data_IF_967657609126
#
_entry.id   IF_967657609126
#
_cell.length_a   1.000
_cell.length_b   1.000
_cell.length_c   1.000
_cell.angle_alpha   90.00
_cell.angle_beta   90.00
_cell.angle_gamma   90.00
#
_symmetry.space_group_name_H-M   'P 1'
#
loop_
_entity.id
_entity.type
_entity.pdbx_description
1 polymer ?
#
# COMPACT_ATOMS: atom_id res chain seq x y z
N UNK A 1 15.07 19.04 20.31
CA UNK A 1 13.94 17.71 21.05
C UNK A 1 13.34 17.80 20.25
N UNK A 2 12.93 17.42 19.30
CA UNK A 2 13.81 16.60 17.96
C UNK A 2 12.66 15.14 18.58
N UNK A 3 11.43 14.67 18.08
CA UNK A 3 11.30 13.62 17.50
C UNK A 3 10.85 13.38 15.63
N UNK A 4 11.80 13.26 14.70
CA UNK A 4 12.30 12.76 13.76
C UNK A 4 11.19 11.64 13.23
N UNK A 5 10.76 11.92 12.07
CA UNK A 5 9.52 11.25 11.57
C UNK A 5 10.76 10.00 10.78
N UNK A 6 9.92 9.14 11.23
CA UNK A 6 10.06 7.76 9.89
C UNK A 6 8.61 7.51 9.48
N UNK A 7 8.09 7.27 8.82
CA UNK A 7 7.09 6.55 8.24
C UNK A 7 6.97 4.68 8.34
N UNK A 8 6.89 4.38 9.96
CA UNK A 8 6.41 2.84 10.02
C UNK A 8 5.01 3.56 10.37
N UNK A 9 3.79 3.03 9.64
CA UNK A 9 2.25 3.60 9.91
C UNK A 9 2.07 2.49 10.99
N UNK A 10 2.64 2.60 12.29
CA UNK A 10 1.84 2.20 13.36
C UNK A 10 0.60 2.49 13.62
N UNK A 11 -0.67 1.27 13.44
CA UNK A 11 -2.12 1.50 13.36
C UNK A 11 -2.04 1.17 15.18
N UNK A 12 -2.98 2.10 15.63
CA UNK A 12 -3.49 1.81 17.21
C UNK A 12 -4.13 0.42 17.45
N UNK A 13 -3.64 -0.10 18.91
CA UNK A 13 -4.23 -1.14 18.99
C UNK A 13 -5.13 -1.26 19.36
N UNK A 14 -6.63 -0.44 18.73
CA UNK A 14 -7.87 -1.00 18.80
C UNK A 14 -8.55 -1.34 17.14
N UNK A 15 -7.52 -1.42 15.95
CA UNK A 15 -7.73 -2.18 14.75
C UNK A 15 -7.28 -3.33 15.31
N UNK A 16 -7.04 -4.39 16.04
CA UNK A 16 -6.89 -5.45 16.11
C UNK A 16 -7.89 -6.16 15.48
N UNK A 17 -8.16 -6.62 14.60
CA UNK A 17 -9.20 -7.65 13.96
C UNK A 17 -10.43 -7.12 13.49
N UNK A 18 -10.12 -6.12 12.25
CA UNK A 18 -10.71 -6.89 11.01
C UNK A 18 -10.08 -7.73 9.98
N UNK A 19 -9.89 -9.34 10.77
CA UNK A 19 -9.85 -9.78 9.28
C UNK A 19 -10.53 -9.37 8.18
N UNK A 20 -10.30 -8.50 7.22
CA UNK A 20 -11.01 -8.22 5.72
C UNK A 20 -11.03 -10.13 5.31
N UNK A 21 -12.08 -10.43 5.27
CA UNK A 21 -12.66 -11.49 4.52
C UNK A 21 -12.32 -10.84 2.64
N UNK A 22 -11.33 -11.65 2.78
CA UNK A 22 -11.19 -11.10 0.70
C UNK A 22 -11.95 -12.20 0.18
N UNK A 23 -12.53 -12.21 -0.27
CA UNK A 23 -13.36 -12.86 -1.57
C UNK A 23 -12.79 -13.81 -2.41
N UNK A 24 -12.93 -15.44 -2.17
CA UNK A 24 -11.93 -16.43 -2.50
C UNK A 24 -11.52 -15.53 -4.25
N UNK A 25 -12.79 -15.09 -4.81
CA UNK A 25 -12.72 -14.57 -6.42
C UNK A 25 -11.86 -13.38 -6.39
N UNK A 26 -11.12 -13.22 -5.48
CA UNK A 26 -10.08 -11.64 -5.14
C UNK A 26 -8.62 -11.96 -4.67
N UNK A 27 -9.03 -13.29 -4.46
CA UNK A 27 -7.57 -14.44 -3.50
C UNK A 27 -6.54 -13.64 -4.56
N UNK A 28 -5.56 -13.83 -3.84
CA UNK A 28 -3.73 -13.05 -4.08
C UNK A 28 -3.76 -14.08 -5.53
N UNK A 29 -3.53 -15.25 -5.31
CA UNK A 29 -3.43 -16.47 -6.84
C UNK A 29 -3.99 -15.94 -7.75
N UNK A 30 -5.28 -15.74 -7.67
CA UNK A 30 -6.29 -14.72 -9.02
C UNK A 30 -5.81 -13.56 -9.32
N UNK A 31 -5.30 -12.70 -8.58
CA UNK A 31 -4.51 -11.21 -8.78
C UNK A 31 -3.51 -11.61 -9.97
N UNK A 32 -2.65 -12.59 -8.80
CA UNK A 32 -1.20 -12.81 -9.89
C UNK A 32 -1.49 -13.76 -11.06
N UNK A 33 -2.22 -14.17 -10.93
CA UNK A 33 -2.65 -15.20 -12.74
C UNK A 33 -3.05 -14.29 -13.85
N UNK A 34 -3.73 -13.06 -13.41
CA UNK A 34 -4.51 -12.11 -14.42
C UNK A 34 -5.62 -12.19 -14.33
N UNK A 35 -6.33 -13.60 -13.78
CA UNK A 35 -7.61 -13.83 -13.46
C UNK A 35 -8.92 -12.75 -13.22
N UNK A 36 -8.57 -11.54 -12.44
CA UNK A 36 -9.22 -10.35 -12.55
C UNK A 36 -8.90 -9.12 -13.39
N UNK A 37 -10.27 -8.27 -13.10
CA UNK A 37 -10.71 -7.29 -13.57
C UNK A 37 -10.10 -5.87 -13.48
N UNK A 38 -9.99 -4.99 -14.14
CA UNK A 38 -9.96 -3.62 -13.13
C UNK A 38 -11.32 -3.21 -12.09
N UNK A 39 -10.81 -3.01 -10.96
CA UNK A 39 -9.83 -2.61 -10.32
C UNK A 39 -8.84 -3.44 -9.71
N UNK A 40 -9.20 -4.55 -9.97
CA UNK A 40 -8.01 -5.92 -8.98
C UNK A 40 -7.51 -6.55 -9.48
N UNK A 41 -6.67 -6.18 -11.09
CA UNK A 41 -6.06 -6.47 -11.81
C UNK A 41 -4.46 -6.94 -10.95
N UNK A 42 -3.51 -7.77 -12.04
CA UNK A 42 -1.94 -7.33 -11.44
C UNK A 42 -1.31 -5.41 -11.51
N UNK A 43 -1.67 -5.13 -12.81
CA UNK A 43 -1.08 -3.81 -12.71
C UNK A 43 -1.67 -3.21 -11.98
N UNK A 44 -3.25 -3.12 -11.74
CA UNK A 44 -3.82 -2.24 -11.03
C UNK A 44 -2.97 -2.58 -8.87
N UNK A 45 -2.78 -3.56 -8.95
CA UNK A 45 -1.79 -4.38 -7.84
C UNK A 45 -0.76 -3.40 -7.43
N UNK A 46 0.26 -3.77 -8.98
CA UNK A 46 1.11 -2.93 -9.32
C UNK A 46 1.46 -1.31 -8.68
N UNK A 47 0.57 -0.67 -9.60
CA UNK A 47 -0.08 0.84 -9.39
C UNK A 47 -0.23 0.78 -7.97
N UNK A 48 -0.98 -0.12 -6.97
CA UNK A 48 -0.91 0.06 -5.90
C UNK A 48 -0.01 0.30 -5.09
N UNK A 49 0.89 -0.77 -4.91
CA UNK A 49 1.96 -0.67 -4.26
C UNK A 49 3.28 0.22 -4.42
N UNK A 50 2.89 0.53 -6.10
CA UNK A 50 3.81 1.96 -6.75
C UNK A 50 3.58 3.58 -5.51
N UNK A 51 2.02 3.82 -5.56
CA UNK A 51 1.61 4.97 -5.52
C UNK A 51 0.96 5.47 -4.14
N UNK A 52 0.53 3.84 -3.39
CA UNK A 52 -0.01 4.20 -2.45
C UNK A 52 1.09 3.56 -1.06
N UNK A 53 1.00 2.18 -1.24
CA UNK A 53 2.37 1.15 -0.37
C UNK A 53 3.88 2.06 -0.31
N UNK A 54 3.98 2.45 -1.53
CA UNK A 54 5.39 2.73 -1.77
C UNK A 54 6.53 1.71 -1.75
N UNK A 55 6.42 0.84 -2.60
CA UNK A 55 6.91 -0.67 -2.34
C UNK A 55 6.89 -1.08 -3.93
N UNK A 56 6.87 -0.59 -4.82
CA UNK A 56 6.21 -1.90 -6.18
C UNK A 56 7.56 -2.86 -6.51
N UNK A 57 8.87 -2.71 -5.58
CA UNK A 57 10.25 -3.84 -6.19
C UNK A 57 9.67 -4.96 -5.17
N UNK A 58 8.80 -4.96 -4.46
CA UNK A 58 8.61 -6.37 -3.13
C UNK A 58 7.64 -7.12 -4.17
N UNK A 59 6.72 -6.52 -5.49
CA UNK A 59 5.65 -7.09 -6.53
C UNK A 59 6.55 -7.66 -7.69
N UNK A 60 7.81 -7.01 -8.06
CA UNK A 60 8.64 -7.08 -9.33
C UNK A 60 9.21 -8.36 -8.63
N UNK A 61 10.10 -8.07 -7.81
CA UNK A 61 10.89 -9.10 -7.28
C UNK A 61 10.40 -10.74 -7.40
N UNK A 62 9.02 -10.66 -6.84
CA UNK A 62 8.22 -12.02 -6.85
C UNK A 62 8.40 -12.28 -7.77
N UNK A 63 7.10 -11.47 -9.16
CA UNK A 63 7.16 -11.59 -10.04
C UNK A 63 8.58 -11.94 -11.06
N UNK A 64 9.43 -11.80 -11.07
CA UNK A 64 10.89 -12.49 -11.47
C UNK A 64 11.28 -13.58 -11.12
N UNK A 65 11.05 -13.83 -9.38
CA UNK A 65 11.40 -14.87 -9.29
C UNK A 65 10.54 -16.15 -9.36
N UNK A 66 9.16 -15.92 -9.67
CA UNK A 66 8.39 -17.08 -9.99
C UNK A 66 8.88 -17.31 -12.35
N UNK A 67 9.14 -16.28 -12.27
CA UNK A 67 9.32 -16.08 -14.15
C UNK A 67 10.80 -17.23 -14.28
N UNK A 68 11.88 -16.46 -13.47
CA UNK A 68 13.08 -16.62 -13.19
C UNK A 68 13.16 -18.73 -12.87
N UNK A 69 12.22 -18.58 -11.96
CA UNK A 69 12.03 -20.43 -11.29
C UNK A 69 11.41 -21.41 -12.67
N UNK A 70 11.01 -20.61 -13.75
CA UNK A 70 10.07 -21.26 -14.83
C UNK A 70 11.25 -21.75 -15.76
N UNK A 71 11.97 -20.73 -16.23
CA UNK A 71 13.07 -20.33 -16.86
C UNK A 71 14.24 -21.05 -16.44
N UNK A 72 14.39 -21.88 -15.37
CA UNK A 72 15.14 -22.39 -14.57
C UNK A 72 15.07 -24.58 -14.88
N UNK A 73 13.78 -24.19 -14.53
CA UNK A 73 13.10 -25.41 -14.53
C UNK A 73 13.29 -26.14 -16.30
N UNK A 74 12.80 -24.87 -17.33
CA UNK A 74 12.72 -25.46 -18.63
C UNK A 74 14.07 -25.53 -18.96
N UNK A 75 15.23 -25.50 -17.90
CA UNK A 75 16.37 -25.91 -18.77
C UNK A 75 16.90 -27.26 -19.09
N UNK A 76 17.68 -27.46 -19.71
CA UNK A 76 18.23 -29.43 -19.61
C UNK A 76 19.04 -29.60 -18.61
N UNK A 77 18.55 -31.24 -17.96
CA UNK A 77 19.44 -31.84 -16.49
C UNK A 77 20.55 -31.46 -16.67
N UNK A 78 21.33 -31.37 -17.42
CA UNK A 78 23.09 -31.39 -17.42
C UNK A 78 23.65 -29.98 -17.14
N UNK A 79 22.62 -28.62 -17.33
CA UNK A 79 23.04 -27.57 -17.04
C UNK A 79 22.54 -27.42 -15.95
N UNK A 80 20.84 -28.26 -15.11
CA UNK A 80 20.83 -27.73 -14.24
C UNK A 80 21.50 -27.88 -13.33
N UNK A 81 21.88 -29.29 -13.14
CA UNK A 81 23.38 -29.80 -11.85
C UNK A 81 24.54 -29.34 -12.22
N UNK A 82 24.67 -28.08 -12.60
CA UNK A 82 25.73 -26.97 -12.51
C UNK A 82 25.30 -26.36 -11.72
N UNK A 83 23.95 -26.00 -11.34
CA UNK A 83 23.50 -24.99 -10.18
C UNK A 83 22.51 -25.84 -8.92
N UNK A 84 23.29 -26.64 -8.01
CA UNK A 84 22.70 -27.65 -7.25
C UNK A 84 21.63 -26.74 -5.93
N UNK A 85 20.51 -27.52 -5.38
CA UNK A 85 19.63 -26.78 -4.65
C UNK A 85 20.55 -26.53 -3.27
N UNK A 86 20.47 -24.94 -3.09
CA UNK A 86 20.65 -25.01 -1.82
C UNK A 86 19.83 -24.80 -0.38
N UNK A 87 20.36 -26.02 0.69
CA UNK A 87 19.75 -26.18 1.59
C UNK A 87 20.09 -24.86 2.24
N UNK A 88 19.52 -24.97 3.85
CA UNK A 88 19.43 -23.62 4.34
C UNK A 88 19.69 -24.19 5.69
N UNK A 89 21.07 -24.85 5.73
CA UNK A 89 21.41 -25.01 7.29
C UNK A 89 21.59 -23.80 8.30
N UNK A 90 20.46 -23.92 8.81
CA UNK A 90 19.93 -23.11 9.74
C UNK A 90 21.11 -22.42 11.05
N UNK A 91 21.92 -23.70 11.51
CA UNK A 91 22.52 -23.65 12.64
C UNK A 91 23.84 -23.05 12.33
N UNK A 92 24.74 -23.09 11.12
CA UNK A 92 25.78 -22.55 10.53
C UNK A 92 25.75 -20.86 10.55
N UNK A 93 24.80 -20.79 9.90
CA UNK A 93 24.39 -19.07 9.88
C UNK A 93 24.11 -18.41 10.97
N UNK A 94 23.72 -18.68 11.75
CA UNK A 94 23.37 -18.39 13.22
C UNK A 94 24.74 -17.47 14.12
N UNK A 95 26.14 -18.60 13.71
CA UNK A 95 27.43 -18.67 14.15
C UNK A 95 27.81 -17.74 13.34
N UNK A 96 27.53 -17.63 11.92
CA UNK A 96 28.28 -16.55 11.46
C UNK A 96 27.78 -15.08 11.36
N UNK A 97 26.21 -15.00 11.86
CA UNK A 97 25.78 -13.72 11.94
C UNK A 97 26.20 -12.98 13.06
N UNK A 98 26.40 -14.26 13.97
CA UNK A 98 26.62 -13.48 15.77
C UNK A 98 27.94 -13.17 15.67
N UNK A 99 28.93 -13.89 15.02
CA UNK A 99 30.38 -13.29 14.55
C UNK A 99 30.61 -11.89 14.05
N UNK A 100 29.91 -11.53 12.55
CA UNK A 100 29.95 -10.48 12.14
C UNK A 100 29.68 -8.97 13.50
N UNK A 101 28.19 -9.58 14.03
CA UNK A 101 27.97 -8.89 15.03
C UNK A 101 28.54 -8.15 16.06
N UNK A 102 29.28 -9.26 16.59
CA UNK A 102 30.73 -9.19 17.84
C UNK A 102 31.89 -8.87 17.57
N UNK A 103 32.20 -8.74 16.36
CA UNK A 103 33.60 -7.63 15.53
C UNK A 103 32.95 -6.72 15.35
N UNK A 104 31.59 -6.33 15.04
CA UNK A 104 31.09 -5.07 14.73
C UNK A 104 31.49 -4.07 16.28
N UNK A 105 31.02 -4.90 17.67
CA UNK A 105 30.97 -3.84 19.17
C UNK A 105 31.89 -4.19 19.85
N UNK A 106 33.02 -5.13 19.55
CA UNK A 106 34.42 -5.26 20.16
C UNK A 106 35.28 -3.96 19.65
N UNK A 107 35.16 -3.11 18.35
CA UNK A 107 35.57 -1.90 18.42
C UNK A 107 35.47 -1.06 19.26
N UNK A 108 34.58 -1.34 19.74
CA UNK A 108 34.24 0.21 20.53
C UNK A 108 34.24 1.03 22.12
N UNK A 109 35.06 -0.51 22.75
CA UNK A 109 35.04 -0.54 24.11
C UNK A 109 36.36 0.67 24.46
N UNK A 110 35.99 1.99 24.36
CA UNK A 110 37.09 2.89 24.47
C UNK A 110 36.82 4.44 24.98
N UNK A 111 35.91 4.48 26.07
CA UNK A 111 35.88 5.73 26.52
C UNK A 111 34.62 5.88 27.59
N UNK A 112 34.91 6.42 28.73
CA UNK A 112 34.36 6.45 30.00
C UNK A 112 33.69 7.60 29.98
N UNK A 113 32.44 7.53 30.95
CA UNK A 113 31.43 8.46 31.29
C UNK A 113 31.64 9.38 31.66
N UNK A 114 30.98 10.70 31.27
CA UNK A 114 30.81 11.97 32.57
C UNK A 114 28.96 12.75 31.98
N UNK A 115 28.34 13.04 32.85
CA UNK A 115 27.38 13.42 33.16
C UNK A 115 27.07 15.39 32.75
N UNK A 116 25.81 15.26 32.52
CA UNK A 116 24.79 16.31 32.99
C UNK A 116 24.65 17.26 31.52
N UNK A 117 23.38 17.35 31.85
CA UNK A 117 22.09 18.58 30.71
C UNK A 117 22.37 19.96 31.43
N UNK A 118 21.34 21.03 30.92
CA UNK A 118 21.16 21.47 29.63
C UNK A 118 21.36 23.05 29.50
N UNK A 119 21.39 23.20 28.30
CA UNK A 119 20.77 24.86 27.56
C UNK A 119 20.79 25.22 26.77
N UNK A 120 19.89 25.56 25.18
CA UNK A 120 19.96 26.91 24.84
C UNK A 120 20.92 27.56 23.81
N UNK A 121 21.51 27.45 22.63
CA UNK A 121 21.26 28.32 21.48
C UNK A 121 22.00 28.26 20.28
N UNK A 122 21.40 28.01 19.20
CA UNK A 122 21.42 28.37 18.07
C UNK A 122 22.70 29.34 17.26
N UNK A 123 23.20 28.67 16.54
CA UNK A 123 24.57 28.87 15.23
C UNK A 123 25.51 28.49 15.82
N UNK A 124 25.94 28.13 14.57
CA UNK A 124 27.61 27.76 14.01
C UNK A 124 27.94 26.23 14.26
N UNK A 125 27.53 25.53 14.35
CA UNK A 125 28.12 24.07 14.66
C UNK A 125 27.77 22.79 12.80
N UNK A 126 27.22 23.36 11.98
CA UNK A 126 26.54 22.67 11.30
C UNK A 126 27.81 21.91 9.90
N UNK A 127 28.98 22.67 10.13
CA UNK A 127 30.38 22.34 9.17
C UNK A 127 31.05 21.16 9.57
N UNK A 128 31.14 21.45 11.55
CA UNK A 128 32.16 20.04 11.92
C UNK A 128 31.51 18.87 12.29
N UNK A 129 29.82 18.84 12.41
CA UNK A 129 29.26 17.59 12.46
C UNK A 129 29.08 16.36 11.72
N UNK A 130 29.42 17.00 9.85
CA UNK A 130 29.09 16.24 8.63
C UNK A 130 30.47 15.49 8.51
N UNK A 131 31.59 15.87 9.89
CA UNK A 131 33.24 15.16 9.15
C UNK A 131 32.47 13.52 10.01
N UNK A 132 32.03 13.88 11.18
CA UNK A 132 32.30 12.93 12.49
C UNK A 132 31.29 11.60 12.22
N UNK A 133 30.15 11.64 11.79
CA UNK A 133 29.40 10.21 11.90
C UNK A 133 29.53 9.59 10.50
N UNK A 134 30.47 9.50 9.72
CA UNK A 134 30.99 8.90 8.74
C UNK A 134 31.60 7.43 9.73
N UNK A 135 30.71 6.35 10.28
CA UNK A 135 30.92 5.46 10.30
C UNK A 135 31.40 4.59 9.01
N UNK A 136 32.67 4.92 8.66
CA UNK A 136 33.42 3.79 7.54
C UNK A 136 33.51 2.85 7.84
N UNK A 137 32.07 2.21 8.30
CA UNK A 137 32.05 0.72 7.81
C UNK A 137 32.98 0.47 6.58
N UNK A 138 33.97 -0.31 6.96
CA UNK A 138 34.86 -0.87 5.66
C UNK A 138 33.83 -1.85 5.16
N UNK A 139 33.83 -1.50 3.76
CA UNK A 139 32.82 -2.22 2.99
C UNK A 139 34.17 -3.19 2.73
N UNK A 140 34.33 -4.75 3.24
CA UNK A 140 34.30 -5.47 2.49
C UNK A 140 32.83 -5.51 1.82
N UNK A 141 33.01 -5.34 0.38
CA UNK A 141 31.99 -5.45 -0.63
C UNK A 141 32.00 -6.48 -0.76
N UNK A 142 30.92 -7.62 0.12
CA UNK A 142 31.29 -8.92 -0.65
C UNK A 142 30.37 -9.15 -1.87
N UNK A 143 31.28 -8.86 -2.87
CA UNK A 143 31.75 -8.86 -4.55
C UNK A 143 30.48 -10.45 -4.76
N UNK A 144 29.32 -10.03 -5.09
CA UNK A 144 28.80 -11.10 -5.44
C UNK A 144 29.26 -12.35 -6.91
N UNK A 145 30.46 -12.06 -7.27
CA UNK A 145 31.30 -12.29 -8.23
C UNK A 145 32.48 -13.23 -7.70
N UNK A 146 32.30 -14.92 -8.02
CA UNK A 146 33.36 -15.63 -7.16
C UNK A 146 34.49 -15.86 -8.37
N UNK A 147 35.51 -15.87 -7.25
CA UNK A 147 36.82 -15.61 -8.19
C UNK A 147 36.60 -16.09 -9.84
N UNK A 148 37.32 -15.46 -10.80
CA UNK A 148 37.10 -15.40 -11.67
C UNK A 148 38.01 -17.02 -12.03
N UNK A 149 37.35 -17.95 -12.87
CA UNK A 149 37.82 -19.47 -13.29
C UNK A 149 37.18 -20.48 -12.19
N UNK A 150 35.84 -19.97 -11.42
CA UNK A 150 35.44 -21.06 -10.55
C UNK A 150 34.49 -21.86 -10.99
N UNK A 151 34.16 -23.25 -10.85
CA UNK A 151 32.94 -24.03 -11.41
C UNK A 151 32.06 -23.14 -11.50
N UNK A 152 31.54 -21.42 -10.78
CA UNK A 152 30.48 -21.35 -10.27
C UNK A 152 30.17 -19.97 -11.54
N UNK A 153 31.23 -19.89 -12.67
CA UNK A 153 31.03 -18.75 -13.48
C UNK A 153 30.03 -19.99 -14.87
N UNK A 154 30.35 -21.29 -14.53
CA UNK A 154 29.78 -21.58 -15.69
C UNK A 154 28.07 -22.08 -15.61
N UNK A 155 27.36 -21.31 -14.07
CA UNK A 155 25.94 -21.66 -13.81
C UNK A 155 25.27 -20.80 -14.73
N UNK A 156 23.75 -21.66 -15.38
CA UNK A 156 23.27 -20.81 -15.83
C UNK A 156 22.35 -19.64 -15.22
N UNK A 157 22.03 -18.44 -16.06
CA UNK A 157 22.07 -17.50 -16.15
C UNK A 157 22.12 -16.55 -14.63
N UNK A 158 24.00 -16.75 -14.43
CA UNK A 158 24.85 -15.88 -13.46
C UNK A 158 24.67 -14.58 -13.56
N UNK A 159 24.91 -14.20 -14.69
CA UNK A 159 24.57 -12.47 -14.49
C UNK A 159 23.18 -11.86 -14.06
N UNK A 160 22.04 -12.59 -14.98
CA UNK A 160 21.12 -12.00 -14.33
C UNK A 160 20.67 -12.18 -12.81
N UNK A 161 20.91 -12.94 -12.72
CA UNK A 161 20.87 -13.46 -10.85
C UNK A 161 22.07 -12.71 -10.27
N UNK A 162 23.30 -12.36 -10.57
CA UNK A 162 24.17 -11.40 -10.23
C UNK A 162 23.35 -9.68 -10.43
N UNK A 163 22.83 -9.91 -11.15
CA UNK A 163 22.16 -8.10 -11.25
C UNK A 163 21.05 -8.16 -10.37
N UNK A 164 20.74 -9.00 -10.44
CA UNK A 164 19.26 -8.93 -8.75
C UNK A 164 19.47 -8.78 -7.85
N UNK A 165 20.34 -9.64 -7.28
CA UNK A 165 21.04 -9.79 -6.08
C UNK A 165 21.68 -8.07 -6.01
N UNK A 166 21.89 -7.40 -6.57
CA UNK A 166 22.53 -5.92 -6.86
C UNK A 166 21.53 -5.03 -6.59
N UNK A 167 20.31 -5.22 -7.45
CA UNK A 167 19.22 -4.66 -7.57
C UNK A 167 18.40 -4.69 -6.31
N UNK A 168 17.74 -6.03 -5.70
CA UNK A 168 16.87 -5.90 -4.69
C UNK A 168 17.85 -6.48 -3.34
N UNK A 169 18.63 -7.29 -3.40
CA UNK A 169 19.62 -7.71 -2.12
C UNK A 169 20.22 -6.91 -1.65
N UNK A 170 21.40 -6.06 -2.20
CA UNK A 170 22.21 -5.34 -1.63
C UNK A 170 21.39 -4.06 -1.16
N UNK A 171 22.53 -3.44 0.10
CA UNK A 171 22.03 -2.71 1.05
C UNK A 171 22.28 -1.45 0.27
N UNK A 172 21.38 -0.24 0.14
CA UNK A 172 21.06 0.80 -0.14
C UNK A 172 20.82 0.64 -1.71
N UNK A 173 20.33 -0.46 -2.01
CA UNK A 173 20.28 -0.32 -3.82
C UNK A 173 18.59 0.60 -3.71
N UNK A 174 18.27 1.09 -5.12
CA UNK A 174 17.30 2.04 -5.07
C UNK A 174 16.01 0.94 -4.99
N UNK A 175 16.07 -0.33 -5.50
CA UNK A 175 14.96 -1.90 -5.06
C UNK A 175 15.10 -2.37 -4.05
N UNK A 176 16.02 -1.75 -2.89
CA UNK A 176 15.95 -2.51 -1.71
C UNK A 176 15.29 -3.22 -1.35
N UNK A 177 14.83 -4.53 -1.24
CA UNK A 177 13.67 -5.46 -0.08
C UNK A 177 13.73 -5.38 1.09
N UNK A 178 12.91 -5.37 1.81
CA UNK A 178 13.15 -5.57 3.13
C UNK A 178 13.00 -6.78 3.70
N UNK A 179 14.21 -6.86 4.05
CA UNK A 179 14.91 -8.19 4.34
C UNK A 179 15.45 -7.76 5.87
N UNK A 180 15.07 -8.53 6.49
CA UNK A 180 16.52 -8.87 8.09
C UNK A 180 17.89 -9.10 7.35
N UNK A 181 18.59 -8.98 8.24
CA UNK A 181 20.22 -9.20 7.88
C UNK A 181 20.40 -10.17 7.60
N UNK A 182 19.78 -11.20 8.70
CA UNK A 182 19.95 -12.78 8.35
C UNK A 182 19.23 -13.27 6.93
N UNK A 183 18.30 -12.70 6.58
CA UNK A 183 17.90 -13.46 5.41
C UNK A 183 18.69 -12.58 4.23
N UNK A 184 19.52 -11.35 4.16
CA UNK A 184 20.08 -10.87 3.09
C UNK A 184 21.34 -11.65 3.51
N UNK A 185 22.06 -12.05 4.33
CA UNK A 185 23.02 -12.57 4.29
C UNK A 185 23.40 -14.11 3.74
N UNK A 186 21.80 -14.95 4.35
CA UNK A 186 21.55 -16.46 3.57
C UNK A 186 21.62 -16.37 2.04
N UNK A 187 20.74 -15.30 1.83
CA UNK A 187 20.64 -15.32 0.34
C UNK A 187 22.05 -14.97 -0.61
N UNK A 188 22.92 -14.15 0.08
CA UNK A 188 24.26 -13.41 -0.62
C UNK A 188 25.21 -14.82 -0.46
N UNK A 189 25.50 -15.43 0.98
CA UNK A 189 26.05 -16.21 0.76
C UNK A 189 25.57 -17.50 -0.26
N UNK A 190 24.39 -17.87 -0.19
CA UNK A 190 23.57 -19.09 -0.95
C UNK A 190 24.27 -18.59 -2.63
N UNK A 191 24.02 -17.42 -2.93
CA UNK A 191 24.49 -16.88 -4.05
C UNK A 191 26.12 -16.68 -4.59
N UNK A 192 26.84 -16.80 -3.77
CA UNK A 192 27.94 -17.02 -3.82
C UNK A 192 28.59 -18.53 -4.86
N UNK A 193 27.51 -19.96 -4.62
CA UNK A 193 28.05 -21.05 -4.62
C UNK A 193 26.84 -21.64 -5.81
N UNK A 194 25.87 -21.18 -5.59
CA UNK A 194 24.71 -21.90 -6.57
C UNK A 194 23.80 -20.77 -7.55
N UNK A 195 23.19 -20.83 -8.54
CA UNK A 195 22.32 -20.36 -8.89
C UNK A 195 21.53 -20.86 -9.36
N UNK A 196 20.53 -21.94 -8.12
CA UNK A 196 19.52 -22.43 -8.24
C UNK A 196 18.23 -21.80 -7.38
N UNK A 197 17.01 -21.61 -8.08
CA UNK A 197 16.08 -20.67 -7.58
C UNK A 197 15.69 -20.89 -6.21
N UNK A 198 16.06 -21.55 -5.40
CA UNK A 198 16.05 -22.09 -3.83
C UNK A 198 17.03 -20.56 -3.04
N UNK A 199 17.75 -20.54 -3.82
CA UNK A 199 18.73 -19.56 -2.97
C UNK A 199 17.98 -18.37 -2.80
N UNK A 200 16.88 -17.71 -3.38
CA UNK A 200 16.11 -16.80 -3.06
C UNK A 200 15.16 -17.19 -2.28
N UNK A 201 15.14 -18.59 -1.40
CA UNK A 201 13.69 -18.67 -0.29
C UNK A 201 13.44 -17.65 0.89
N UNK A 202 14.99 -17.76 1.59
CA UNK A 202 14.58 -16.51 2.79
C UNK A 202 14.03 -15.49 2.11
N UNK A 203 14.34 -14.63 0.86
CA UNK A 203 13.79 -13.36 0.59
C UNK A 203 12.13 -13.41 0.05
N UNK A 204 12.08 -14.90 -1.44
CA UNK A 204 10.65 -14.84 -1.51
C UNK A 204 9.76 -15.11 -0.98
N UNK A 205 10.11 -16.27 0.40
CA UNK A 205 9.53 -16.23 1.70
C UNK A 205 8.39 -14.77 2.63
N UNK A 206 9.29 -14.15 2.86
CA UNK A 206 9.49 -13.02 3.61
C UNK A 206 8.74 -11.54 2.67
N UNK A 207 8.76 -12.12 1.11
CA UNK A 207 7.67 -10.93 0.75
C UNK A 207 6.72 -11.47 0.17
N UNK A 208 6.77 -12.52 0.06
CA UNK A 208 5.49 -13.44 -0.12
C UNK A 208 4.41 -13.29 0.81
N UNK A 209 4.71 -13.16 2.36
CA UNK A 209 4.66 -13.30 3.41
C UNK A 209 3.88 -11.86 3.72
N UNK A 210 4.77 -10.98 3.04
CA UNK A 210 4.14 -8.99 3.29
C UNK A 210 3.11 -9.05 2.39
N UNK A 211 3.24 -9.68 0.40
CA UNK A 211 2.44 -9.13 0.43
C UNK A 211 1.02 -9.75 -0.02
N UNK A 212 0.83 -11.37 0.53
CA UNK A 212 -0.52 -12.00 1.01
C UNK A 212 -1.10 -11.64 2.40
N UNK A 213 -0.30 -11.37 2.83
CA UNK A 213 -1.26 -11.20 4.48
C UNK A 213 -1.07 -9.47 4.74
N UNK A 214 -0.37 -8.56 3.86
CA UNK A 214 -0.45 -7.09 4.34
C UNK A 214 -1.08 -6.48 2.78
N UNK A 215 -0.24 -6.71 2.21
CA UNK A 215 -0.41 -5.38 0.97
C UNK A 215 -1.64 -5.44 0.00
N UNK A 216 -1.93 -7.03 -0.38
CA UNK A 216 -3.41 -7.70 -0.65
C UNK A 216 -4.26 -8.04 0.04
N UNK A 217 -4.68 -7.84 1.06
CA UNK A 217 -5.91 -7.50 1.62
C UNK A 217 -6.47 -6.22 1.72
N UNK A 218 -5.24 -5.05 1.77
CA UNK A 218 -5.12 -3.75 2.21
C UNK A 218 -5.35 -2.86 0.15
N UNK A 219 -5.03 -3.82 -0.66
CA UNK A 219 -5.11 -3.85 -2.05
C UNK A 219 -6.46 -3.66 -2.27
N UNK A 220 -7.28 -4.63 -1.43
CA UNK A 220 -9.03 -5.23 -2.25
C UNK A 220 -9.49 -4.61 -1.33
N UNK A 221 -9.47 -4.09 -0.19
CA UNK A 221 -10.13 -3.05 0.39
C UNK A 221 -9.88 -1.46 -0.04
N UNK A 222 -8.75 -1.04 -0.90
CA UNK A 222 -8.60 0.29 -1.20
C UNK A 222 -9.14 0.04 -2.80
N UNK A 223 -9.53 -1.13 -3.14
CA UNK A 223 -10.28 -1.55 -4.73
C UNK A 223 -11.87 -1.73 -4.62
N UNK A 224 -12.12 -1.73 -3.22
CA UNK A 224 -13.34 -1.54 -3.38
C UNK A 224 -14.46 -0.16 -3.10
N UNK A 225 -13.64 0.61 -2.50
CA UNK A 225 -13.71 2.01 -2.50
C UNK A 225 -14.11 2.83 -3.77
N UNK A 226 -15.10 3.44 -4.34
CA UNK A 226 -15.38 3.50 -5.75
C UNK A 226 -15.66 5.02 -5.46
N UNK A 227 -14.89 6.06 -4.81
CA UNK A 227 -14.91 7.60 -4.30
C UNK A 227 -14.20 7.60 -3.64
N UNK A 228 -13.38 9.05 -4.20
CA UNK A 228 -11.90 9.66 -3.32
C UNK A 228 -12.06 10.75 -1.92
N UNK A 229 -11.34 10.63 -1.71
CA UNK A 229 -11.47 10.69 -0.06
C UNK A 229 -11.99 12.66 0.16
N UNK A 230 -11.54 13.55 -1.05
CA UNK A 230 -12.59 14.58 -1.23
C UNK A 230 -13.87 14.77 -1.23
N UNK A 231 -14.75 13.90 -2.11
CA UNK A 231 -15.85 13.20 -2.51
C UNK A 231 -16.57 12.67 -1.01
N UNK A 232 -16.20 12.05 -0.33
CA UNK A 232 -16.07 10.86 0.60
C UNK A 232 -16.36 11.81 1.76
N UNK A 233 -15.62 12.65 1.96
CA UNK A 233 -15.70 13.69 3.17
C UNK A 233 -16.92 14.80 2.80
N UNK A 234 -17.11 15.48 1.41
CA UNK A 234 -18.14 15.87 0.90
C UNK A 234 -19.21 15.40 1.27
N UNK A 235 -19.52 13.77 1.09
CA UNK A 235 -20.88 13.11 1.60
C UNK A 235 -21.08 12.74 3.21
N UNK A 236 -20.04 12.87 3.71
CA UNK A 236 -20.51 12.53 5.14
C UNK A 236 -20.88 13.72 5.80
N UNK A 237 -20.17 15.15 5.37
CA UNK A 237 -20.73 16.15 5.72
C UNK A 237 -22.28 16.31 5.33
N UNK A 238 -22.69 15.94 3.97
CA UNK A 238 -23.99 16.69 3.69
C UNK A 238 -25.04 15.48 4.63
N UNK A 239 -24.69 14.24 4.28
CA UNK A 239 -24.91 13.60 4.95
C UNK A 239 -25.20 13.94 6.72
N UNK A 240 -24.39 14.36 7.35
CA UNK A 240 -24.44 14.92 8.57
C UNK A 240 -25.71 15.82 8.99
N UNK A 241 -25.32 17.12 7.61
CA UNK A 241 -26.31 17.89 8.20
C UNK A 241 -27.56 17.93 7.55
N UNK A 242 -28.30 16.84 6.72
CA UNK A 242 -29.82 15.99 6.42
C UNK A 242 -29.88 15.46 7.88
N UNK A 243 -29.33 14.68 8.95
CA UNK A 243 -29.48 13.85 9.37
C UNK A 243 -29.80 15.02 10.74
N UNK A 244 -28.94 15.61 10.88
CA UNK A 244 -29.43 17.22 12.22
C UNK A 244 -30.64 17.57 11.62
N UNK A 245 -30.59 18.17 10.28
CA UNK A 245 -31.83 19.00 10.21
C UNK A 245 -33.48 18.13 10.05
N UNK A 246 -33.23 16.75 9.92
CA UNK A 246 -34.06 16.03 10.15
C UNK A 246 -34.61 15.69 12.10
N UNK A 247 -33.45 15.55 12.70
CA UNK A 247 -33.56 15.88 13.97
C UNK A 247 -34.42 17.09 14.51
N UNK A 248 -33.65 17.81 14.37
CA UNK A 248 -34.19 19.16 14.79
C UNK A 248 -35.83 19.33 13.96
N UNK A 249 -35.88 19.23 12.85
CA UNK A 249 -37.34 18.55 12.23
C UNK A 249 -38.07 18.15 13.49
N UNK A 250 -37.69 17.05 13.27
CA UNK A 250 -38.39 16.07 14.53
C UNK A 250 -39.08 16.91 15.98
N UNK A 251 -37.36 17.39 16.48
CA UNK A 251 -37.88 18.12 17.60
C UNK A 251 -38.81 19.48 17.44
N UNK A 252 -38.73 20.31 16.42
CA UNK A 252 -39.49 21.42 16.19
C UNK A 252 -41.18 20.98 16.72
N UNK A 253 -41.32 19.63 15.45
CA UNK A 253 -42.58 19.11 15.49
C UNK A 253 -43.42 18.45 16.75
N UNK A 254 -42.54 18.20 17.54
CA UNK A 254 -42.26 17.39 18.40
C UNK A 254 -42.96 18.64 19.80
N UNK A 255 -42.44 19.67 19.42
CA UNK A 255 -42.69 20.71 20.92
C UNK A 255 -44.34 21.39 20.07
N UNK A 256 -44.65 21.37 18.87
CA UNK A 256 -45.37 22.58 18.22
C UNK A 256 -47.00 21.73 18.70
N UNK A 257 -48.09 22.60 18.09
CA UNK A 257 -49.34 22.45 18.25
C UNK A 257 -50.06 21.05 17.15
N UNK A 258 -48.94 21.33 15.96
CA UNK A 258 -49.59 20.39 14.91
C UNK A 258 -49.50 18.78 15.27
N UNK A 259 -50.51 18.53 14.04
CA UNK A 259 -50.49 16.63 14.32
C UNK A 259 -49.50 15.91 13.94
N UNK A 260 -49.70 14.92 15.09
CA UNK A 260 -48.54 13.94 14.91
C UNK A 260 -47.93 13.45 13.57
N UNK A 261 -48.76 12.89 12.63
CA UNK A 261 -48.52 12.26 11.78
C UNK A 261 -47.28 13.18 10.87
N UNK A 262 -47.37 14.63 10.66
CA UNK A 262 -46.26 15.62 10.53
C UNK A 262 -44.86 14.55 10.45
N UNK A 263 -44.58 14.27 11.92
CA UNK A 263 -43.28 13.60 12.30
C UNK A 263 -42.80 12.65 11.05
N UNK A 264 -43.54 11.79 10.46
CA UNK A 264 -43.26 10.96 9.80
C UNK A 264 -42.32 11.07 8.60
N UNK A 265 -42.86 12.41 7.88
CA UNK A 265 -41.98 13.27 6.85
C UNK A 265 -40.23 13.19 7.27
N UNK A 266 -40.07 13.71 8.43
CA UNK A 266 -38.92 13.54 9.17
C UNK A 266 -37.98 12.48 9.12
N UNK A 267 -38.41 11.13 8.93
CA UNK A 267 -38.06 9.97 8.86
C UNK A 267 -37.22 9.38 7.34
N UNK A 268 -37.89 9.63 6.52
CA UNK A 268 -37.27 10.00 5.27
C UNK A 268 -35.89 10.71 5.19
N UNK A 269 -35.54 12.04 5.51
CA UNK A 269 -34.21 12.31 5.34
C UNK A 269 -33.46 11.86 6.15
N UNK A 270 -34.11 11.78 7.36
CA UNK A 270 -32.94 10.46 8.24
C UNK A 270 -32.62 9.40 7.79
N UNK A 271 -33.42 8.47 7.37
CA UNK A 271 -33.13 7.42 6.86
C UNK A 271 -32.06 7.16 5.46
N UNK A 272 -32.03 8.01 4.91
CA UNK A 272 -31.32 8.65 3.32
C UNK A 272 -29.72 9.36 4.12
N UNK A 273 -29.93 10.07 4.84
CA UNK A 273 -28.65 11.16 5.55
C UNK A 273 -27.65 9.55 6.77
N UNK A 274 -28.66 8.45 7.15
CA UNK A 274 -27.78 7.75 8.02
C UNK A 274 -27.48 6.36 6.85
N UNK A 275 -27.72 6.39 5.62
CA UNK A 275 -27.74 5.74 4.48
C UNK A 275 -26.04 6.05 3.97
N UNK A 276 -26.37 7.00 3.06
CA UNK A 276 -25.15 7.76 2.98
C UNK A 276 -24.28 7.78 3.91
N UNK A 277 -24.28 8.08 5.33
CA UNK A 277 -23.08 7.71 6.08
C UNK A 277 -22.62 6.53 6.26
N UNK A 278 -23.26 5.50 6.25
CA UNK A 278 -22.89 4.19 6.63
C UNK A 278 -22.36 3.79 5.19
N UNK A 279 -22.75 4.79 4.06
CA UNK A 279 -21.98 3.99 2.81
C UNK A 279 -20.26 4.65 2.53
N UNK A 280 -20.28 5.87 3.11
CA UNK A 280 -19.16 7.22 2.92
C UNK A 280 -18.55 6.46 4.46
N UNK A 281 -18.82 6.01 5.04
CA UNK A 281 -17.44 5.36 6.28
C UNK A 281 -16.93 4.35 5.65
N UNK A 282 -16.95 3.73 4.26
CA UNK A 282 -16.74 2.55 3.70
C UNK A 282 -15.65 3.00 2.50
N UNK A 283 -16.20 3.92 2.35
CA UNK A 283 -15.29 4.54 0.93
C UNK A 283 -16.16 4.83 -0.61
N UNK A 284 -18.07 4.32 0.46
CA UNK A 284 -18.29 3.96 -1.14
C UNK A 284 -19.45 5.34 -0.95
N UNK A 285 -19.43 5.57 -2.21
CA UNK A 285 -20.66 6.68 -2.47
C UNK A 285 -21.54 5.65 -3.32
N UNK A 286 -22.54 5.73 -2.54
CA UNK A 286 -23.57 4.62 -3.60
C UNK A 286 -24.65 5.40 -4.27
N UNK A 287 -24.36 6.94 -4.74
CA UNK A 287 -24.77 6.97 -5.85
C UNK A 287 -24.31 6.53 -6.92
N UNK A 288 -22.65 6.32 -7.13
CA UNK A 288 -22.06 5.90 -7.93
C UNK A 288 -22.27 4.57 -8.26
N UNK A 289 -22.50 3.23 -7.26
CA UNK A 289 -23.00 2.05 -7.36
C UNK A 289 -24.28 1.95 -7.84
N UNK A 290 -25.72 3.02 -7.71
CA UNK A 290 -26.71 2.25 -8.41
C UNK A 290 -26.81 3.04 -9.81
N UNK A 291 -25.67 3.80 -10.30
CA UNK A 291 -25.69 4.63 -11.54
C UNK A 291 -25.18 3.91 -12.28
N UNK A 292 -24.70 2.73 -12.22
CA UNK A 292 -24.49 2.14 -13.42
C UNK A 292 -22.19 1.63 -12.59
N UNK A 293 -22.56 0.99 -11.49
CA UNK A 293 -21.04 0.51 -10.59
C UNK A 293 -19.96 1.50 -11.27
N UNK A 294 -19.74 2.84 -11.09
CA UNK A 294 -19.05 3.36 -11.32
C UNK A 294 -17.31 3.97 -10.35
N UNK A 295 -16.51 4.15 -10.68
CA UNK A 295 -15.58 4.65 -9.81
C UNK A 295 -14.92 5.38 -10.47
N UNK A 296 -14.11 6.77 -9.18
CA UNK A 296 -13.32 7.54 -9.39
C UNK A 296 -12.50 7.23 -10.45
N UNK A 297 -11.24 7.90 -10.93
CA UNK A 297 -10.21 7.32 -11.75
C UNK A 297 -9.29 7.92 -10.84
N UNK A 298 -7.99 6.44 -10.32
CA UNK A 298 -7.01 7.03 -10.05
C UNK A 298 -6.26 8.43 -10.31
N UNK A 299 -5.08 9.28 -9.73
CA UNK A 299 -4.30 9.98 -10.46
C UNK A 299 -3.53 9.97 -11.13
N UNK A 300 -2.69 8.66 -10.79
CA UNK A 300 -1.97 7.86 -11.94
C UNK A 300 -2.82 7.01 -13.39
N UNK A 301 -4.05 7.10 -13.49
CA UNK A 301 -4.93 6.96 -14.38
C UNK A 301 -5.51 7.98 -15.00
N UNK A 302 -5.22 8.94 -14.49
CA UNK A 302 -5.75 10.31 -15.16
C UNK A 302 -4.69 10.79 -16.49
N UNK A 303 -3.77 10.22 -16.40
CA UNK A 303 -2.85 10.74 -17.26
C UNK A 303 -3.12 10.60 -19.12
N UNK A 304 -3.32 11.64 -19.48
CA UNK A 304 -3.23 11.95 -20.76
C UNK A 304 -2.31 11.58 -21.98
N UNK A 305 -2.14 10.27 -22.33
CA UNK A 305 -1.32 9.94 -23.29
C UNK A 305 -0.91 11.08 -24.29
N UNK A 306 -1.47 11.94 -24.40
CA UNK A 306 -0.82 13.15 -25.27
C UNK A 306 -0.33 14.21 -24.70
N UNK A 307 -1.01 14.45 -22.95
CA UNK A 307 -0.40 15.67 -22.59
C UNK A 307 0.98 15.23 -22.59
N UNK A 308 1.46 13.94 -21.68
CA UNK A 308 2.91 13.50 -21.63
C UNK A 308 3.67 13.72 -23.07
N UNK A 309 3.13 13.32 -24.25
CA UNK A 309 4.16 13.59 -25.56
C UNK A 309 4.60 14.95 -25.84
N UNK A 310 3.43 15.91 -25.11
CA UNK A 310 4.21 17.01 -25.08
C UNK A 310 4.97 17.72 -23.83
N UNK A 311 4.94 16.78 -22.84
CA UNK A 311 5.59 17.47 -21.68
C UNK A 311 7.25 16.74 -21.99
N UNK A 312 7.39 15.19 -22.45
CA UNK A 312 8.69 15.07 -22.72
C UNK A 312 9.18 15.35 -24.06
N UNK A 313 8.38 15.75 -25.24
CA UNK A 313 8.72 16.64 -26.46
C UNK A 313 9.86 17.91 -26.16
N UNK A 314 9.76 18.29 -24.54
CA UNK A 314 10.77 19.57 -24.07
C UNK A 314 11.55 19.34 -23.53
N UNK A 315 12.28 18.26 -22.96
CA UNK A 315 13.40 17.43 -22.69
C UNK A 315 14.01 16.86 -23.61
N UNK A 316 15.22 17.14 -23.71
CA UNK A 316 16.32 16.25 -24.79
C UNK A 316 16.05 15.06 -24.85
N UNK A 317 16.08 14.27 -25.97
CA UNK A 317 16.64 12.82 -26.19
C UNK A 317 18.31 12.52 -25.53
N UNK A 318 17.80 11.78 -24.32
CA UNK A 318 19.38 11.31 -24.06
C UNK A 318 18.65 10.00 -24.23
N UNK A 319 19.42 9.03 -24.44
CA UNK A 319 19.10 7.58 -24.90
C UNK A 319 19.41 7.05 -23.73
N UNK A 320 18.36 7.33 -22.34
CA UNK A 320 18.37 6.42 -21.20
C UNK A 320 17.08 5.67 -21.45
N UNK A 321 16.71 4.77 -20.82
CA UNK A 321 16.01 3.53 -21.19
C UNK A 321 14.56 4.23 -21.23
N UNK A 322 13.85 4.19 -22.18
CA UNK A 322 12.34 5.04 -22.07
C UNK A 322 11.40 4.48 -21.26
N UNK A 323 11.73 3.62 -20.51
CA UNK A 323 10.61 2.89 -19.79
C UNK A 323 11.61 3.34 -17.85
N UNK A 324 12.04 4.03 -17.80
CA UNK A 324 12.57 4.32 -16.07
C UNK A 324 12.41 5.83 -16.24
N UNK A 325 12.48 6.48 -17.68
CA UNK A 325 11.94 7.95 -18.13
C UNK A 325 10.85 8.43 -17.89
N UNK A 326 9.55 7.04 -18.21
CA UNK A 326 8.43 7.19 -18.26
C UNK A 326 7.81 7.32 -16.95
N UNK A 327 8.52 6.11 -16.10
CA UNK A 327 8.02 6.06 -14.74
C UNK A 327 7.87 6.66 -14.01
N UNK A 328 9.35 7.82 -13.75
CA UNK A 328 9.85 8.90 -12.91
C UNK A 328 8.58 9.75 -13.92
N UNK A 329 8.62 10.57 -14.51
CA UNK A 329 7.73 11.90 -15.01
C UNK A 329 6.08 11.34 -14.16
N UNK A 330 5.85 9.74 -14.08
CA UNK A 330 4.40 10.05 -13.43
C UNK A 330 4.69 10.46 -12.30
N UNK A 331 5.29 9.26 -11.44
CA UNK A 331 5.63 10.11 -9.71
C UNK A 331 4.93 11.38 -9.29
N UNK A 332 5.87 12.42 -10.54
CA UNK A 332 6.28 13.67 -10.18
C UNK A 332 5.26 14.55 -10.64
N UNK A 333 4.38 13.81 -11.72
CA UNK A 333 3.20 14.80 -12.19
C UNK A 333 2.14 14.33 -11.42
N UNK A 334 1.94 13.36 -10.69
CA UNK A 334 0.90 12.63 -10.07
C UNK A 334 1.27 13.78 -8.24
N UNK A 335 2.00 13.83 -8.00
CA UNK A 335 2.80 14.72 -6.99
C UNK A 335 2.54 16.32 -6.92
N UNK A 336 2.46 16.47 -8.08
CA UNK A 336 2.43 18.46 -8.51
C UNK A 336 0.71 18.13 -8.64
N UNK A 337 0.30 17.56 -9.25
CA UNK A 337 -1.67 16.38 -9.48
C UNK A 337 -2.33 17.29 -7.92
N UNK A 338 -1.61 16.03 -6.96
CA UNK A 338 -2.08 16.41 -5.81
C UNK A 338 -1.90 17.45 -4.85
N UNK A 339 -0.64 18.07 -5.45
CA UNK A 339 -0.46 19.41 -4.45
C UNK A 339 -1.16 20.39 -5.10
N UNK A 340 -1.35 20.43 -6.44
CA UNK A 340 -1.75 21.67 -6.85
C UNK A 340 -3.69 21.83 -7.49
N UNK A 341 -4.09 20.57 -7.66
CA UNK A 341 -5.47 20.39 -7.63
C UNK A 341 -6.48 21.26 -6.63
N UNK A 342 -7.42 21.89 -6.78
CA UNK A 342 -8.33 22.52 -5.88
C UNK A 342 -9.14 21.47 -5.84
N UNK A 343 -9.94 21.15 -4.51
CA UNK A 343 -10.80 20.47 -3.87
C UNK A 343 -11.95 20.18 -4.53
N UNK A 344 -12.43 21.10 -5.47
CA UNK A 344 -13.84 20.75 -6.46
C UNK A 344 -13.24 20.11 -7.29
N UNK A 345 -12.05 20.44 -8.60
CA UNK A 345 -11.97 19.69 -9.10
C UNK A 345 -11.74 18.16 -8.80
N UNK A 346 -11.32 18.09 -7.06
CA UNK A 346 -11.49 16.39 -7.42
C UNK A 346 -12.74 16.12 -6.58
N UNK A 347 -13.60 16.50 -6.37
CA UNK A 347 -14.63 16.01 -6.04
C UNK A 347 -15.62 15.76 -7.69
N UNK A 348 -15.10 16.00 -8.77
CA UNK A 348 -15.84 16.20 -9.93
C UNK A 348 -14.78 15.29 -11.16
N UNK A 349 -13.97 14.75 -10.09
CA UNK A 349 -12.71 13.97 -11.48
C UNK A 349 -13.61 12.80 -12.42
N UNK A 350 -12.41 12.15 -13.39
CA UNK A 350 -13.30 11.35 -14.04
C UNK A 350 -13.92 10.45 -14.03
N UNK A 351 -14.73 9.40 -14.17
CA UNK A 351 -15.33 8.56 -13.95
C UNK A 351 -15.37 7.46 -15.20
N UNK A 352 -14.32 5.66 -14.28
CA UNK A 352 -14.50 4.63 -14.93
C UNK A 352 -15.66 3.67 -14.91
N UNK A 353 -15.98 2.85 -15.37
CA UNK A 353 -16.80 1.47 -14.98
C UNK A 353 -15.74 0.51 -14.06
N UNK A 354 -16.32 0.41 -13.32
CA UNK A 354 -15.79 -1.04 -12.20
C UNK A 354 -16.09 -2.33 -13.65
N UNK A 355 -15.16 -2.81 -13.39
CA UNK A 355 -15.16 -4.00 -14.65
C UNK A 355 -15.15 -5.21 -13.95
N UNK A 356 -14.39 -5.73 -12.50
CA UNK A 356 -14.47 -6.78 -11.77
C UNK A 356 -15.79 -7.24 -11.02
N UNK A 357 -16.50 -7.91 -11.67
CA UNK A 357 -17.88 -8.56 -11.21
C UNK A 357 -17.60 -8.84 -9.29
N UNK A 358 -17.04 -9.25 -9.02
CA UNK A 358 -16.91 -9.66 -7.20
C UNK A 358 -16.73 -7.79 -6.98
N UNK A 359 -16.32 -7.06 -6.92
CA UNK A 359 -16.06 -5.57 -7.14
C UNK A 359 -17.89 -5.43 -6.42
N UNK A 360 -18.17 -5.07 -7.92
CA UNK A 360 -19.69 -4.94 -8.06
C UNK A 360 -20.58 -5.48 -6.87
N UNK A 361 -20.18 -6.84 -7.04
CA UNK A 361 -21.00 -8.00 -6.09
C UNK A 361 -20.66 -7.23 -4.46
N UNK A 362 -19.26 -7.19 -3.95
CA UNK A 362 -19.19 -6.87 -2.89
C UNK A 362 -20.28 -5.47 -2.38
N UNK A 363 -19.66 -4.17 -2.90
CA UNK A 363 -20.33 -2.75 -2.99
C UNK A 363 -21.51 -2.94 -2.87
N UNK A 364 -22.49 -3.90 -3.74
CA UNK A 364 -23.79 -3.87 -3.55
C UNK A 364 -24.40 -4.34 -2.33
N UNK A 365 -23.68 -5.79 -1.80
CA UNK A 365 -24.05 -6.01 -0.42
C UNK A 365 -23.83 -5.23 0.79
N UNK A 366 -23.17 -4.22 0.66
CA UNK A 366 -22.46 -3.36 1.39
C UNK A 366 -23.62 -2.32 1.47
N UNK A 367 -23.73 -1.78 0.37
CA UNK A 367 -25.00 -0.54 0.40
C UNK A 367 -26.19 -1.54 0.66
N UNK A 368 -26.66 -2.74 0.26
CA UNK A 368 -28.22 -3.06 0.85
C UNK A 368 -28.16 -3.17 2.59
N UNK A 369 -26.92 -3.70 3.29
CA UNK A 369 -26.50 -4.07 4.71
C UNK A 369 -26.55 -2.72 5.21
N UNK A 370 -26.23 -1.35 5.11
CA UNK A 370 -26.45 -0.45 5.13
C UNK A 370 -27.73 0.50 5.11
N UNK A 371 -28.41 0.09 4.00
CA UNK A 371 -29.98 0.06 3.87
C UNK A 371 -30.44 -0.04 4.90
N UNK A 372 -30.44 -1.41 5.15
CA UNK A 372 -31.24 -2.10 6.49
C UNK A 372 -31.15 -1.88 7.15
N UNK A 373 -29.80 -1.65 7.92
CA UNK A 373 -29.41 -0.65 9.05
C UNK A 373 -29.83 0.47 9.44
N UNK A 374 -29.97 1.09 8.44
CA UNK A 374 -30.40 2.90 8.41
C UNK A 374 -31.87 2.85 8.74
N UNK A 375 -32.69 1.55 7.67
CA UNK A 375 -34.42 1.14 7.95
C UNK A 375 -34.68 1.18 9.36
N UNK A 376 -33.77 0.11 10.01
CA UNK A 376 -33.98 -0.13 11.40
C UNK A 376 -34.03 0.63 12.44
N UNK A 377 -32.86 1.69 12.66
CA UNK A 377 -32.65 2.50 13.34
C UNK A 377 -33.68 3.72 13.14
N UNK A 378 -34.39 3.73 11.48
CA UNK A 378 -35.31 4.75 11.37
C UNK A 378 -36.20 4.34 12.20
N UNK A 379 -37.16 2.93 12.04
CA UNK A 379 -37.89 2.80 13.02
C UNK A 379 -37.88 2.83 14.74
N UNK A 380 -36.49 3.22 14.73
CA UNK A 380 -36.40 3.37 16.45
C UNK A 380 -36.71 5.13 16.11
N UNK A 381 -36.22 5.65 15.14
CA UNK A 381 -36.45 6.99 15.15
C UNK A 381 -38.54 7.70 15.54
N UNK A 382 -38.97 6.49 14.46
CA UNK A 382 -40.45 7.15 14.62
C UNK A 382 -41.39 6.33 15.64
N UNK A 383 -40.36 5.58 16.57
CA UNK A 383 -40.77 5.52 18.17
C UNK A 383 -40.94 6.16 19.02
N UNK A 384 -39.63 6.90 18.64
CA UNK A 384 -39.69 8.01 19.84
C UNK A 384 -40.25 9.29 19.20
N UNK A 385 -40.43 9.92 17.96
CA UNK A 385 -40.89 10.88 17.69
C UNK A 385 -42.23 11.03 17.52
N UNK A 386 -42.81 9.71 17.68
CA UNK A 386 -44.19 9.67 17.13
C UNK A 386 -44.99 9.24 18.81
N UNK A 387 -44.22 8.60 19.27
CA UNK A 387 -44.58 7.95 20.77
C UNK A 387 -44.78 9.30 21.59
N UNK A 388 -43.52 10.33 21.61
CA UNK A 388 -44.01 11.81 22.39
C UNK A 388 -45.24 12.14 21.97
N UNK A 389 -46.28 13.09 23.52
CA UNK A 389 -47.10 13.44 23.11
C UNK A 389 -46.75 14.91 22.55
N UNK A 390 -47.53 15.61 22.30
CA UNK A 390 -47.81 17.08 21.81
C UNK A 390 -47.31 17.76 23.06
N UNK A 391 -46.34 18.74 23.05
CA UNK A 391 -45.53 19.57 23.82
C UNK A 391 -46.34 20.99 24.18
N UNK A 392 -47.08 21.01 23.25
CA UNK A 392 -47.96 22.21 22.68
C UNK A 392 -46.88 24.12 22.97
N UNK A 393 -45.92 24.04 22.94
CA UNK A 393 -44.82 25.46 23.32
C UNK A 393 -45.45 26.40 22.46
N UNK A 394 -45.73 26.12 20.51
CA UNK A 394 -45.67 26.97 19.91
C UNK A 394 -46.66 26.84 19.05
#
# INVERSE_FOLDING_TARGET
MDWVFYSRQKRPAHLKERLVVVPKALSFDKVIAGSTCSPCSTRDFLNYLRFVEHSPETLRFFLWHRDYTNKFNSLSREDQDLSPPWELNVPDTLEKAHTHISHATASNSGRKHSSFLPGNSIGTIDEKLRQNSVVTVSHHEVTPLPPVGSSASFQPFRNEVSLVAQLYISAQSPYELNLTSRERLAVLEALAHTTHPSVFDPAVNSVLESLRYQSHPNFVQHSLSNAGRARIRAIRLLAGLVLLSSIVFGLLLTLSHQARWWRLFGVVPFVLGLFAMLNASKGICFWLVYLGFKREMLPWELFPAEEVNSFFSGMSKSEHDSSEAEEYGIEEWVENYENNTTLLRRMYERRTEVEEKEVKRVQRVISKQSFVVACVVGLAYIGIFIGLPRGNLF
#
